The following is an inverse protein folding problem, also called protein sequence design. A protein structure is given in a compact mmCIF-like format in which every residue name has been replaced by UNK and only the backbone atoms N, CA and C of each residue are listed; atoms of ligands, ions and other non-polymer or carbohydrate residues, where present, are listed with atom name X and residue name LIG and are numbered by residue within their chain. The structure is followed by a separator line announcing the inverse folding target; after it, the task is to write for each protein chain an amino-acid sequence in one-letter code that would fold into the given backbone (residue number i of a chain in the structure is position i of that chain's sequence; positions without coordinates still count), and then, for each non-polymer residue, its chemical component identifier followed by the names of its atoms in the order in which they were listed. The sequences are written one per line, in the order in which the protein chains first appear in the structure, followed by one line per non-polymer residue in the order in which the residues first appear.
data_IF_814955712947
#
_entry.id   IF_814955712947
#
_cell.length_a   1.000
_cell.length_b   1.000
_cell.length_c   1.000
_cell.angle_alpha   90.00
_cell.angle_beta   90.00
_cell.angle_gamma   90.00
#
_symmetry.space_group_name_H-M   'P 1'
#
loop_
_entity.id
_entity.type
_entity.pdbx_description
1 polymer ?
#
# COMPACT_ATOMS: atom_id res chain seq x y z
N UNK A 1 33.11 -17.76 -31.01
CA UNK A 1 31.96 -18.47 -30.01
C UNK A 1 31.49 -17.21 -29.24
N UNK A 2 30.38 -16.79 -30.25
CA UNK A 2 29.61 -15.50 -29.76
C UNK A 2 28.54 -16.10 -29.63
N UNK A 3 27.72 -16.20 -27.87
CA UNK A 3 26.46 -16.33 -27.73
C UNK A 3 25.66 -15.25 -27.76
N UNK A 4 25.58 -15.20 -29.40
CA UNK A 4 24.48 -14.27 -29.68
C UNK A 4 22.80 -14.86 -28.53
N UNK A 5 22.38 -14.53 -27.68
CA UNK A 5 21.25 -13.98 -27.06
C UNK A 5 20.14 -13.52 -27.86
N UNK A 6 19.63 -14.55 -28.60
CA UNK A 6 18.73 -14.54 -29.23
C UNK A 6 17.50 -14.82 -28.12
N UNK A 7 17.03 -13.48 -27.53
CA UNK A 7 15.84 -13.49 -26.42
C UNK A 7 14.59 -13.17 -28.06
N UNK A 8 14.46 -14.62 -28.18
CA UNK A 8 13.39 -15.00 -29.00
C UNK A 8 12.07 -13.92 -28.72
N UNK A 9 11.21 -13.28 -29.26
CA UNK A 9 10.31 -12.64 -29.36
C UNK A 9 8.55 -13.42 -28.81
N UNK A 10 9.11 -14.63 -28.69
CA UNK A 10 7.80 -15.66 -28.23
C UNK A 10 7.33 -15.76 -26.58
N UNK A 11 8.63 -14.68 -25.91
CA UNK A 11 8.36 -14.48 -24.28
C UNK A 11 7.94 -13.43 -23.82
N UNK A 12 7.44 -12.81 -24.73
CA UNK A 12 6.67 -11.50 -24.21
C UNK A 12 4.89 -11.86 -24.42
N UNK A 13 4.62 -11.66 -23.30
CA UNK A 13 2.86 -12.15 -23.41
C UNK A 13 2.30 -11.20 -25.06
N UNK A 14 1.74 -12.04 -25.31
CA UNK A 14 1.12 -10.91 -26.85
C UNK A 14 0.31 -9.76 -26.70
N UNK A 15 0.32 -9.08 -25.43
CA UNK A 15 -0.50 -8.17 -25.26
C UNK A 15 0.70 -6.70 -25.24
N UNK A 16 1.89 -7.29 -25.28
CA UNK A 16 2.61 -6.63 -25.50
C UNK A 16 3.27 -5.94 -27.19
N UNK A 17 2.79 -7.02 -27.81
CA UNK A 17 2.78 -6.66 -29.03
C UNK A 17 1.52 -6.28 -29.48
N UNK A 18 0.45 -6.34 -29.19
CA UNK A 18 -0.74 -5.40 -29.48
C UNK A 18 0.01 -3.73 -29.14
N UNK A 19 0.15 -3.06 -27.81
CA UNK A 19 0.39 -1.93 -27.62
C UNK A 19 1.62 -1.47 -27.75
N UNK A 20 2.30 -1.22 -29.15
CA UNK A 20 3.52 -0.39 -28.73
C UNK A 20 4.74 -1.05 -28.79
N UNK A 21 5.50 -1.43 -29.91
CA UNK A 21 7.11 -1.97 -30.31
C UNK A 21 7.94 -0.82 -29.08
N UNK A 22 8.54 -1.78 -28.08
CA UNK A 22 9.44 -1.17 -27.10
C UNK A 22 10.35 -0.20 -27.91
N UNK A 23 9.94 1.25 -27.83
CA UNK A 23 11.16 1.87 -28.48
C UNK A 23 12.13 1.40 -28.89
N UNK A 24 12.87 1.63 -30.11
CA UNK A 24 14.46 1.35 -30.28
C UNK A 24 15.54 1.37 -29.31
N UNK A 25 15.43 3.15 -28.28
CA UNK A 25 16.26 3.56 -27.72
C UNK A 25 16.20 2.48 -26.73
N UNK A 26 15.33 2.07 -25.85
CA UNK A 26 15.11 1.22 -24.78
C UNK A 26 16.08 -0.07 -24.95
N UNK A 27 15.94 -0.45 -25.93
CA UNK A 27 16.57 -2.35 -26.06
C UNK A 27 18.32 -2.06 -25.32
N UNK A 28 18.85 -0.97 -25.97
CA UNK A 28 20.13 -0.30 -25.06
C UNK A 28 20.46 0.08 -23.63
N UNK A 29 19.51 0.93 -23.45
CA UNK A 29 19.51 1.58 -22.05
C UNK A 29 18.13 0.48 -21.03
N UNK A 30 18.36 -0.63 -20.52
CA UNK A 30 17.38 -1.31 -20.08
C UNK A 30 17.30 -0.53 -18.65
N UNK A 31 17.60 0.61 -18.22
CA UNK A 31 17.47 0.60 -17.54
C UNK A 31 16.10 2.17 -17.43
N UNK A 32 16.51 2.50 -18.83
CA UNK A 32 15.25 3.91 -19.31
C UNK A 32 13.85 3.06 -19.49
N UNK A 33 13.77 1.72 -19.62
CA UNK A 33 12.66 0.73 -19.33
C UNK A 33 11.72 1.06 -18.56
N UNK A 34 12.92 0.80 -16.74
CA UNK A 34 12.02 0.75 -15.81
C UNK A 34 11.17 2.29 -15.53
N UNK A 35 12.43 3.47 -16.19
CA UNK A 35 11.88 4.71 -16.12
C UNK A 35 10.65 4.88 -17.13
N UNK A 36 10.49 4.02 -18.36
CA UNK A 36 9.55 4.37 -19.04
C UNK A 36 7.94 3.64 -18.54
N UNK A 37 8.41 2.59 -17.69
CA UNK A 37 7.27 1.97 -16.74
C UNK A 37 6.66 2.59 -15.75
N UNK A 38 7.55 3.21 -15.29
CA UNK A 38 7.06 4.19 -13.75
C UNK A 38 6.50 4.94 -14.43
N UNK A 39 6.65 6.05 -15.96
CA UNK A 39 6.09 6.79 -16.14
C UNK A 39 4.46 6.75 -16.98
N UNK A 40 4.74 5.66 -17.69
CA UNK A 40 3.87 5.08 -18.53
C UNK A 40 3.11 3.94 -18.31
N UNK A 41 3.21 3.36 -17.30
CA UNK A 41 3.04 2.03 -16.66
C UNK A 41 1.47 1.74 -17.82
N UNK A 42 0.77 2.37 -17.83
CA UNK A 42 -0.42 2.28 -17.98
C UNK A 42 -0.64 1.76 -19.55
N UNK A 43 0.44 1.85 -20.62
CA UNK A 43 1.00 1.41 -21.67
C UNK A 43 0.68 0.13 -21.67
N UNK A 44 1.61 -0.20 -20.67
CA UNK A 44 1.94 -2.12 -20.59
C UNK A 44 0.32 -2.88 -19.74
N UNK A 45 -0.48 -2.21 -19.83
CA UNK A 45 -1.67 -2.96 -19.47
C UNK A 45 -3.27 -2.72 -20.03
N UNK A 46 -3.50 -4.46 -20.38
CA UNK A 46 -4.92 -4.32 -21.68
C UNK A 46 -5.78 -2.56 -21.19
N UNK A 47 -6.12 -2.71 -20.03
CA UNK A 47 -7.37 -1.75 -19.80
C UNK A 47 -6.77 -1.21 -18.66
N UNK A 48 -7.42 -0.10 -18.62
CA UNK A 48 -7.03 1.36 -17.53
C UNK A 48 -7.04 0.54 -15.84
N UNK A 49 -8.06 -0.09 -15.56
CA UNK A 49 -8.49 -0.38 -14.21
C UNK A 49 -7.63 -1.53 -14.01
N UNK A 50 -7.09 -2.94 -14.98
CA UNK A 50 -6.18 -3.43 -14.43
C UNK A 50 -4.94 -3.03 -13.98
N UNK A 51 -4.53 -2.01 -15.08
CA UNK A 51 -3.10 -0.70 -14.38
C UNK A 51 -3.14 -0.62 -13.26
N UNK A 52 -4.72 0.29 -13.38
CA UNK A 52 -4.91 0.45 -11.46
C UNK A 52 -4.63 -0.59 -10.58
N UNK A 53 -5.12 -1.50 -10.48
CA UNK A 53 -5.45 -2.54 -9.62
C UNK A 53 -3.54 -3.35 -9.54
N UNK A 54 -3.39 -3.23 -10.23
CA UNK A 54 -2.05 -3.36 -10.11
C UNK A 54 -1.07 -2.61 -9.61
N UNK A 55 -0.73 -1.21 -10.13
CA UNK A 55 -0.18 0.13 -9.11
C UNK A 55 -0.31 -0.25 -7.87
N UNK A 56 -1.76 -0.30 -7.16
CA UNK A 56 -2.17 -0.35 -6.07
C UNK A 56 -1.51 -1.29 -5.44
N UNK A 57 -1.73 -2.75 -5.95
CA UNK A 57 -0.59 -3.80 -4.79
C UNK A 57 0.87 -3.69 -4.89
N UNK A 58 1.36 -2.85 -6.08
CA UNK A 58 2.59 -2.39 -6.28
C UNK A 58 3.41 -1.34 -5.08
N UNK A 59 2.30 -0.47 -5.09
CA UNK A 59 2.79 0.26 -4.11
C UNK A 59 2.65 0.20 -3.22
N UNK A 60 1.32 -1.10 -2.31
CA UNK A 60 1.39 -1.86 -1.34
C UNK A 60 2.76 -2.30 -0.85
N UNK A 61 3.05 -3.38 -2.07
CA UNK A 61 4.15 -4.37 -1.42
C UNK A 61 5.81 -3.52 -1.42
N UNK A 62 6.03 -2.65 -2.32
CA UNK A 62 6.79 -1.02 -2.01
C UNK A 62 7.07 -0.36 -1.25
N UNK A 63 6.05 0.00 -0.72
CA UNK A 63 5.97 0.81 0.31
C UNK A 63 6.21 0.43 1.88
N UNK A 64 5.46 -0.77 1.52
CA UNK A 64 5.61 -0.98 2.75
C UNK A 64 7.13 -2.21 2.97
N UNK A 65 7.44 -2.45 2.54
CA UNK A 65 9.42 -3.06 1.93
C UNK A 65 9.85 -1.93 2.66
N UNK A 66 10.08 -0.62 2.26
CA UNK A 66 10.38 0.30 2.61
C UNK A 66 10.42 0.43 4.37
N UNK A 67 9.30 0.34 5.00
CA UNK A 67 8.44 0.67 6.42
C UNK A 67 8.72 -0.68 6.67
N UNK A 68 9.24 -2.32 6.18
CA UNK A 68 9.93 -3.22 6.69
C UNK A 68 11.84 -2.89 7.21
N UNK A 69 12.10 -2.50 5.80
CA UNK A 69 13.61 -2.35 6.46
C UNK A 69 13.92 -0.92 7.16
N UNK A 70 12.70 -0.29 7.93
CA UNK A 70 12.96 1.09 8.11
C UNK A 70 13.14 0.35 9.39
N UNK A 71 11.96 -0.22 9.76
CA UNK A 71 11.76 -0.97 11.15
C UNK A 71 12.73 -1.52 12.06
N UNK A 72 12.90 -2.52 10.68
CA UNK A 72 14.50 -3.08 11.41
C UNK A 72 16.01 -2.79 11.28
N UNK A 73 15.84 -1.64 10.92
CA UNK A 73 16.92 -0.58 10.45
C UNK A 73 17.04 0.22 11.87
N UNK A 74 16.16 0.31 12.52
CA UNK A 74 16.13 1.35 13.82
C UNK A 74 16.70 0.76 15.01
N UNK A 75 18.00 0.28 15.07
CA UNK A 75 18.72 -0.41 16.04
C UNK A 75 19.91 0.95 16.34
N UNK A 76 19.66 1.72 17.59
CA UNK A 76 20.66 1.89 17.94
C UNK A 76 19.26 2.94 19.44
N UNK A 77 20.55 3.11 20.64
CA UNK A 77 20.17 3.67 21.88
C UNK A 77 20.52 5.01 21.97
N UNK A 78 21.33 5.85 21.04
CA UNK A 78 21.29 7.17 20.91
C UNK A 78 19.72 7.64 20.84
N UNK A 79 18.80 7.55 20.65
CA UNK A 79 17.20 7.84 20.50
C UNK A 79 16.83 8.54 21.65
N UNK A 80 17.04 7.71 22.60
CA UNK A 80 16.08 8.01 23.89
C UNK A 80 16.19 9.24 24.01
N UNK A 81 17.19 10.51 23.59
CA UNK A 81 17.34 11.96 23.69
C UNK A 81 17.29 12.47 22.48
N UNK A 82 16.06 13.08 22.23
CA UNK A 82 15.85 13.56 21.19
C UNK A 82 16.55 15.18 21.75
N UNK A 83 17.74 15.20 20.82
CA UNK A 83 18.32 17.36 21.04
C UNK A 83 17.77 18.07 19.89
N UNK A 84 17.14 18.82 19.67
CA UNK A 84 16.58 19.38 18.81
C UNK A 84 17.74 20.22 18.32
N UNK A 85 17.98 20.48 16.72
CA UNK A 85 18.79 20.81 16.14
C UNK A 85 20.28 20.58 15.47
N UNK A 86 20.57 19.34 15.41
CA UNK A 86 21.44 17.98 15.60
C UNK A 86 20.98 17.22 14.32
N UNK A 87 20.77 17.93 12.97
CA UNK A 87 19.93 17.11 12.08
C UNK A 87 20.85 15.57 11.72
N UNK A 88 20.47 14.25 12.65
CA UNK A 88 20.42 13.20 11.90
C UNK A 88 21.88 12.80 12.21
N UNK A 89 22.35 13.05 13.11
CA UNK A 89 24.03 12.47 13.72
C UNK A 89 24.21 11.29 14.19
N UNK A 90 23.61 9.93 13.52
CA UNK A 90 23.94 8.87 13.07
C UNK A 90 23.91 8.27 11.63
N UNK A 91 24.79 7.92 11.37
CA UNK A 91 24.73 7.42 9.95
C UNK A 91 23.59 6.04 9.30
N UNK A 92 22.72 5.58 10.53
CA UNK A 92 21.42 5.46 10.12
C UNK A 92 20.38 5.86 10.34
N UNK A 93 20.22 6.94 11.24
CA UNK A 93 19.00 7.78 11.53
C UNK A 93 18.45 7.96 10.46
N UNK A 94 19.21 8.82 9.15
CA UNK A 94 18.53 9.67 7.62
C UNK A 94 18.28 8.22 7.26
N UNK A 95 18.63 7.23 6.64
CA UNK A 95 18.25 6.06 6.53
C UNK A 95 16.66 5.56 6.93
N UNK A 96 16.65 5.36 8.00
CA UNK A 96 15.20 5.08 8.72
C UNK A 96 14.03 5.67 8.39
N UNK A 97 14.58 7.28 8.58
CA UNK A 97 13.80 8.42 7.94
C UNK A 97 13.02 8.27 7.25
N UNK A 98 14.14 8.41 6.49
CA UNK A 98 13.90 8.13 4.52
C UNK A 98 13.08 6.97 4.24
N UNK A 99 13.58 6.15 4.58
CA UNK A 99 12.82 4.43 4.29
C UNK A 99 11.16 4.80 4.72
N UNK A 100 10.63 5.42 5.99
CA UNK A 100 9.58 5.71 6.03
C UNK A 100 8.45 6.70 5.22
N UNK A 101 9.64 7.57 4.86
CA UNK A 101 9.10 8.96 4.26
C UNK A 101 8.82 8.26 2.55
N UNK A 102 9.92 7.36 2.19
CA UNK A 102 9.38 6.70 0.93
C UNK A 102 8.15 5.59 0.68
N UNK A 103 8.43 5.19 2.15
CA UNK A 103 7.15 3.73 2.24
C UNK A 103 5.70 4.64 2.24
N UNK A 104 6.04 6.01 3.14
CA UNK A 104 4.67 6.67 2.35
C UNK A 104 4.63 7.39 0.90
N UNK A 105 5.48 7.69 0.37
CA UNK A 105 5.09 8.44 -0.88
C UNK A 105 4.75 7.48 -1.44
N UNK A 106 5.49 6.42 -1.32
CA UNK A 106 5.11 4.70 -2.46
C UNK A 106 3.94 4.17 -1.89
N UNK A 107 2.86 4.25 -1.11
CA UNK A 107 1.81 4.11 -0.64
C UNK A 107 0.35 5.14 -0.87
N UNK A 108 0.84 6.12 -0.73
CA UNK A 108 0.06 7.41 -1.28
C UNK A 108 -0.62 7.09 -2.87
N UNK A 109 0.24 6.69 -4.01
CA UNK A 109 -0.55 6.30 -5.09
C UNK A 109 -1.42 5.07 -5.10
N UNK A 110 -0.94 3.94 -4.32
CA UNK A 110 -1.62 2.85 -4.03
C UNK A 110 -2.72 2.94 -3.31
N UNK A 111 -3.09 3.76 -2.63
CA UNK A 111 -4.54 4.23 -1.99
C UNK A 111 -5.18 5.23 -2.74
N UNK A 112 -4.60 5.86 -3.46
CA UNK A 112 -5.73 6.96 -4.91
C UNK A 112 -6.01 5.83 -5.74
N UNK A 113 -4.95 4.84 -6.18
CA UNK A 113 -5.23 3.80 -6.75
C UNK A 113 -6.85 3.00 -6.24
N UNK A 114 -6.75 2.31 -5.20
CA UNK A 114 -7.54 1.78 -4.67
C UNK A 114 -8.87 2.31 -4.19
N UNK A 115 -8.82 3.84 -3.99
CA UNK A 115 -10.40 4.73 -4.32
C UNK A 115 -10.80 4.37 -5.63
N UNK A 116 -9.69 4.76 -6.36
CA UNK A 116 -10.35 4.82 -7.72
C UNK A 116 -10.76 3.41 -8.14
N UNK A 117 -10.51 2.44 -7.91
CA UNK A 117 -10.87 0.73 -7.94
C UNK A 117 -12.43 0.72 -6.92
N UNK A 118 -12.55 1.68 -5.87
CA UNK A 118 -13.81 1.64 -5.26
C UNK A 118 -15.17 2.13 -6.20
N UNK A 119 -14.54 3.28 -6.55
CA UNK A 119 -15.38 4.17 -7.68
C UNK A 119 -16.05 3.27 -9.10
N UNK A 120 -15.32 2.00 -8.98
CA UNK A 120 -15.20 1.94 -10.41
C UNK A 120 -15.73 0.07 -10.10
N UNK A 121 -16.17 -0.22 -8.93
CA UNK A 121 -16.60 -1.66 -8.47
C UNK A 121 -16.74 -2.54 -9.97
N UNK A 122 -18.27 -1.52 -10.53
CA UNK A 122 -18.76 -2.50 -11.61
C UNK A 122 -18.36 -1.84 -12.81
N UNK A 123 -17.12 -1.48 -13.20
CA UNK A 123 -16.82 -1.13 -14.41
C UNK A 123 -16.66 -2.04 -15.30
N UNK A 124 -16.21 -3.26 -15.19
CA UNK A 124 -16.20 -4.48 -15.88
C UNK A 124 -17.32 -4.53 -16.40
N UNK A 125 -18.50 -5.12 -15.46
CA UNK A 125 -19.95 -5.69 -15.68
C UNK A 125 -20.19 -5.02 -16.55
N UNK A 126 -20.13 -3.21 -16.47
CA UNK A 126 -20.66 -2.31 -17.51
C UNK A 126 -20.38 -2.67 -18.72
N UNK A 127 -18.85 -2.52 -18.89
CA UNK A 127 -18.26 -2.75 -20.27
C UNK A 127 -18.95 -4.67 -20.53
N UNK A 128 -18.78 -5.36 -20.41
CA UNK A 128 -18.81 -6.65 -21.16
C UNK A 128 -20.55 -6.13 -21.19
N UNK A 129 -21.52 -5.74 -20.22
CA UNK A 129 -23.14 -5.40 -20.88
C UNK A 129 -23.13 -4.89 -22.25
N UNK A 130 -22.04 -3.93 -22.43
CA UNK A 130 -22.04 -2.60 -23.22
C UNK A 130 -21.52 -3.60 -24.77
N UNK A 131 -19.99 -4.50 -24.80
CA UNK A 131 -20.19 -5.43 -25.40
C UNK A 131 -21.04 -6.49 -25.96
N UNK A 132 -21.35 -6.77 -24.48
CA UNK A 132 -22.66 -8.20 -25.00
C UNK A 132 -24.21 -7.55 -25.91
N UNK A 133 -24.44 -6.50 -25.33
CA UNK A 133 -25.71 -5.75 -26.09
C UNK A 133 -25.67 -5.00 -27.50
N UNK A 134 -24.68 -4.92 -28.34
CA UNK A 134 -24.34 -4.19 -29.97
C UNK A 134 -24.36 -2.83 -29.45
N UNK A 135 -24.53 -2.65 -28.24
CA UNK A 135 -25.26 -1.13 -28.01
C UNK A 135 -24.50 -0.18 -28.84
N UNK A 136 -25.70 0.78 -29.85
CA UNK A 136 -25.21 1.80 -30.45
C UNK A 136 -24.29 3.30 -29.10
N UNK A 137 -24.61 3.17 -28.03
CA UNK A 137 -24.18 3.89 -27.05
C UNK A 137 -22.84 4.38 -26.77
N UNK A 138 -22.61 5.02 -26.28
CA UNK A 138 -21.36 5.54 -25.71
C UNK A 138 -20.30 4.61 -24.93
N UNK A 139 -19.70 4.23 -25.30
CA UNK A 139 -18.75 3.28 -24.17
C UNK A 139 -18.83 3.45 -22.55
N UNK A 140 -18.64 2.56 -21.85
CA UNK A 140 -18.62 3.00 -20.29
C UNK A 140 -17.31 3.80 -20.07
N UNK A 141 -17.02 4.64 -19.38
CA UNK A 141 -16.19 5.30 -18.96
C UNK A 141 -15.56 5.37 -17.69
N UNK A 142 -14.16 4.95 -17.34
CA UNK A 142 -13.38 4.95 -16.11
C UNK A 142 -13.78 6.20 -15.13
N UNK A 143 -14.27 6.64 -14.02
CA UNK A 143 -14.57 7.70 -13.38
C UNK A 143 -13.42 7.76 -12.56
N UNK A 144 -12.63 9.06 -12.74
CA UNK A 144 -11.60 9.52 -11.62
C UNK A 144 -11.79 10.25 -10.32
N UNK A 145 -13.61 10.49 -10.29
CA UNK A 145 -14.15 11.32 -8.75
C UNK A 145 -15.23 10.87 -9.09
N UNK A 146 -15.98 10.72 -7.95
CA UNK A 146 -16.97 10.25 -6.97
C UNK A 146 -17.17 10.24 -5.75
N UNK A 147 -18.13 10.70 -5.00
CA UNK A 147 -18.98 9.28 -3.99
C UNK A 147 -19.73 8.46 -3.82
N UNK A 148 -19.30 7.57 -2.94
CA UNK A 148 -19.85 5.90 -2.72
C UNK A 148 -20.21 5.94 -1.68
N UNK A 149 -20.75 6.30 -0.68
CA UNK A 149 -21.14 6.70 0.65
C UNK A 149 -22.03 5.66 0.74
N UNK A 150 -22.58 4.70 0.27
CA UNK A 150 -23.32 3.19 0.56
C UNK A 150 -22.41 2.49 0.12
N UNK A 151 -21.21 2.44 -0.49
CA UNK A 151 -20.06 1.18 -0.42
C UNK A 151 -19.47 1.20 0.63
N UNK A 152 -18.89 -0.28 1.22
CA UNK A 152 -17.89 -0.48 2.21
C UNK A 152 -16.78 -0.42 1.66
N UNK A 153 -16.48 -0.73 0.61
CA UNK A 153 -14.59 -0.59 -0.01
C UNK A 153 -14.51 0.90 -0.37
N UNK A 154 -15.48 1.99 -0.96
CA UNK A 154 -15.22 3.27 -0.89
C UNK A 154 -14.81 3.68 0.52
N UNK A 155 -15.52 3.16 1.64
CA UNK A 155 -15.46 3.66 3.34
C UNK A 155 -13.77 2.92 3.44
N UNK A 156 -13.56 1.83 3.23
CA UNK A 156 -12.31 1.16 3.27
C UNK A 156 -11.37 2.05 2.55
N UNK A 157 -11.20 2.30 1.51
CA UNK A 157 -10.40 2.73 0.51
C UNK A 157 -10.03 4.57 1.18
N UNK A 158 -11.05 5.42 1.21
CA UNK A 158 -11.25 6.66 1.91
C UNK A 158 -10.61 6.07 3.34
N UNK A 159 -10.83 5.60 4.49
CA UNK A 159 -10.44 5.45 5.60
C UNK A 159 -8.75 4.94 5.33
N UNK A 160 -8.71 4.41 4.34
CA UNK A 160 -6.66 3.94 4.30
C UNK A 160 -6.29 4.59 4.17
N UNK A 161 -6.81 5.59 2.77
CA UNK A 161 -6.10 6.80 2.20
C UNK A 161 -5.75 7.82 3.00
N UNK A 162 -6.96 8.36 4.55
CA UNK A 162 -6.65 8.97 5.12
C UNK A 162 -5.51 8.80 6.49
N UNK A 163 -5.33 7.21 6.60
CA UNK A 163 -4.21 6.58 7.14
C UNK A 163 -3.17 6.89 6.75
N UNK A 164 -3.02 7.11 5.58
CA UNK A 164 -1.86 7.41 4.89
C UNK A 164 -1.20 8.73 4.75
N UNK A 165 -2.19 9.31 4.80
CA UNK A 165 -2.01 11.00 4.45
C UNK A 165 -1.68 11.22 5.66
N UNK A 166 -2.19 10.94 7.55
CA UNK A 166 -1.82 10.74 8.61
C UNK A 166 -0.40 10.77 9.00
N UNK A 167 0.15 9.27 8.31
CA UNK A 167 1.66 9.15 8.79
C UNK A 167 2.05 9.71 7.91
N UNK A 168 2.05 10.14 6.81
CA UNK A 168 3.09 11.14 5.73
C UNK A 168 2.84 12.43 6.73
N UNK A 169 2.24 13.17 7.16
CA UNK A 169 2.08 14.07 8.22
C UNK A 169 3.05 14.16 8.91
N UNK A 170 2.90 12.92 9.82
CA UNK A 170 3.46 12.53 11.00
C UNK A 170 5.25 12.55 10.66
N UNK A 171 5.33 11.77 9.82
CA UNK A 171 6.65 11.29 9.07
C UNK A 171 7.51 12.45 8.87
N UNK A 172 6.69 13.70 8.06
CA UNK A 172 7.16 14.90 7.79
C UNK A 172 7.45 15.65 8.96
N UNK A 173 6.76 15.70 9.86
CA UNK A 173 6.95 16.47 11.18
C UNK A 173 8.11 15.77 11.54
N UNK A 174 8.59 15.08 12.01
CA UNK A 174 9.55 14.35 12.87
C UNK A 174 10.65 14.94 11.57
N UNK A 175 11.12 14.57 10.73
CA UNK A 175 12.02 14.95 9.72
C UNK A 175 12.08 16.81 10.03
N UNK A 176 11.20 17.44 10.02
CA UNK A 176 11.35 19.13 10.03
C UNK A 176 11.64 19.17 11.57
N UNK A 177 11.13 18.67 12.62
CA UNK A 177 11.60 18.60 13.73
C UNK A 177 12.61 17.92 14.43
N UNK A 178 13.73 17.33 13.91
CA UNK A 178 15.14 16.66 14.12
C UNK A 178 15.83 18.13 13.62
N UNK A 179 15.30 18.90 12.60
CA UNK A 179 16.13 20.19 11.87
C UNK A 179 16.26 21.61 12.50
N UNK A 180 14.64 21.43 13.14
CA UNK A 180 14.26 22.92 13.27
C UNK A 180 13.20 22.52 14.72
N UNK A 181 13.24 23.46 16.12
CA UNK A 181 12.83 22.81 17.04
C UNK A 181 11.45 23.18 16.63
N UNK A 182 10.36 22.24 17.01
CA UNK A 182 8.86 22.73 16.98
C UNK A 182 8.53 22.61 18.79
N UNK A 183 7.25 23.55 19.25
CA UNK A 183 7.08 23.19 20.30
C UNK A 183 6.74 21.90 20.24
N UNK A 184 6.53 21.48 21.91
CA UNK A 184 6.91 20.09 22.29
C UNK A 184 4.87 19.85 22.30
N UNK A 185 3.83 20.73 22.31
CA UNK A 185 2.70 20.82 22.13
C UNK A 185 2.17 20.41 20.94
N UNK A 186 2.85 20.89 20.04
CA UNK A 186 2.66 20.93 18.23
C UNK A 186 3.17 19.71 17.88
N UNK A 187 4.29 18.90 18.10
CA UNK A 187 5.21 17.99 18.07
C UNK A 187 4.07 16.64 18.60
N UNK A 188 3.39 16.70 19.52
CA UNK A 188 2.82 15.81 20.11
C UNK A 188 1.35 15.62 19.13
N UNK A 189 0.63 16.65 19.15
CA UNK A 189 -0.85 16.52 18.07
C UNK A 189 -0.26 15.96 16.42
N UNK A 190 1.24 16.98 16.19
CA UNK A 190 1.07 16.13 14.47
C UNK A 190 2.02 14.88 14.24
N UNK A 191 2.53 14.34 15.82
CA UNK A 191 2.61 13.45 15.70
C UNK A 191 2.22 12.45 15.86
N UNK A 192 1.97 12.17 17.66
CA UNK A 192 1.12 10.88 18.24
C UNK A 192 -0.41 11.06 17.95
N UNK A 193 -0.96 12.07 17.93
CA UNK A 193 -2.87 11.98 17.85
C UNK A 193 -2.49 11.64 16.33
N UNK A 194 -1.70 12.56 15.30
CA UNK A 194 -1.61 11.89 13.81
C UNK A 194 -1.40 10.18 13.64
N UNK A 195 -0.20 9.58 14.16
CA UNK A 195 -0.31 8.36 14.06
C UNK A 195 -1.37 7.45 14.70
N UNK A 196 -1.91 7.78 16.07
CA UNK A 196 -3.25 7.45 16.55
C UNK A 196 -4.09 7.12 15.66
N UNK A 197 -4.47 8.53 15.32
CA UNK A 197 -5.68 8.85 14.28
C UNK A 197 -5.39 8.05 13.00
N UNK A 198 -4.57 7.46 12.18
CA UNK A 198 -4.12 7.34 11.34
C UNK A 198 -4.14 5.47 11.49
N UNK A 199 -3.70 4.78 12.76
CA UNK A 199 -3.74 3.94 13.28
C UNK A 199 -5.56 3.33 13.20
N UNK A 200 -6.13 3.99 13.75
CA UNK A 200 -8.00 3.49 13.98
C UNK A 200 -8.28 3.71 12.40
N UNK A 201 -7.62 4.67 11.30
CA UNK A 201 -8.76 4.63 10.36
C UNK A 201 -8.07 3.30 9.67
N UNK A 202 -6.51 2.96 9.65
CA UNK A 202 -6.18 1.93 9.00
C UNK A 202 -6.95 0.25 9.37
N UNK A 203 -7.15 0.52 11.03
CA UNK A 203 -8.07 -0.17 11.39
C UNK A 203 -9.60 -0.59 10.95
N UNK A 204 -10.01 0.54 10.57
CA UNK A 204 -11.64 0.74 10.48
C UNK A 204 -11.44 0.50 8.83
N UNK A 205 -10.36 0.69 7.81
CA UNK A 205 -10.17 0.19 6.24
C UNK A 205 -10.33 -1.61 6.19
N UNK A 206 -9.51 -2.04 7.42
CA UNK A 206 -9.88 -3.29 7.44
C UNK A 206 -11.02 -4.27 7.61
N UNK A 207 -11.67 -3.40 8.44
CA UNK A 207 -12.58 -3.73 8.94
C UNK A 207 -14.17 -3.58 8.24
N UNK A 208 -14.07 -2.49 7.22
CA UNK A 208 -14.88 -1.85 6.47
C UNK A 208 -14.46 -3.16 5.02
N UNK A 209 -13.33 -3.42 4.65
CA UNK A 209 -13.45 -4.40 3.43
C UNK A 209 -13.12 -5.88 3.86
N UNK A 210 -13.20 -6.54 5.05
CA UNK A 210 -13.58 -7.30 5.79
C UNK A 210 -15.02 -7.98 6.14
N UNK A 211 -15.93 -6.52 6.29
CA UNK A 211 -17.37 -6.90 5.99
C UNK A 211 -18.10 -6.71 4.40
N UNK A 212 -17.17 -6.70 3.80
CA UNK A 212 -17.48 -6.32 2.57
C UNK A 212 -17.27 -7.83 1.84
N UNK A 213 -16.03 -8.41 1.86
CA UNK A 213 -15.38 -9.94 1.65
C UNK A 213 -16.46 -11.11 2.38
N UNK A 214 -16.47 -11.09 3.85
CA UNK A 214 -17.63 -12.38 4.21
C UNK A 214 -19.53 -11.90 4.45
N UNK A 215 -19.04 -10.65 5.28
CA UNK A 215 -20.46 -10.17 5.91
C UNK A 215 -20.74 -8.82 6.56
N UNK A 216 -21.72 -7.90 6.24
CA UNK A 216 -21.41 -6.61 7.51
C UNK A 216 -22.01 -7.32 8.87
N UNK A 217 -22.37 -8.71 9.19
CA UNK A 217 -22.55 -9.06 10.81
C UNK A 217 -21.84 -9.52 10.98
N UNK A 218 -20.76 -10.45 10.38
CA UNK A 218 -19.72 -11.55 10.74
C UNK A 218 -18.43 -10.64 11.44
N UNK A 219 -18.66 -10.44 12.46
CA UNK A 219 -16.79 -9.63 13.43
C UNK A 219 -16.14 -10.82 13.41
N UNK A 220 -16.67 -11.72 14.39
CA UNK A 220 -16.00 -13.05 14.34
C UNK A 220 -15.16 -13.68 12.99
N UNK A 221 -15.86 -13.74 11.55
CA UNK A 221 -15.09 -14.13 10.51
C UNK A 221 -14.02 -13.17 10.08
N UNK A 222 -13.33 -12.05 10.85
CA UNK A 222 -12.16 -11.55 10.77
C UNK A 222 -11.64 -11.84 11.09
N UNK A 223 -11.74 -12.85 12.46
CA UNK A 223 -10.46 -13.20 13.44
C UNK A 223 -9.64 -14.15 12.77
N UNK A 224 -10.68 -15.26 12.32
CA UNK A 224 -10.61 -16.93 12.04
C UNK A 224 -11.23 -16.96 10.43
N UNK A 225 -10.81 -18.11 9.55
CA UNK A 225 -12.03 -18.45 8.53
C UNK A 225 -12.88 -19.32 8.60
N UNK A 226 -14.43 -18.41 8.58
CA UNK A 226 -15.79 -19.09 8.78
C UNK A 226 -15.99 -19.86 7.62
N UNK A 227 -15.55 -20.03 6.27
CA UNK A 227 -16.07 -20.70 5.75
C UNK A 227 -15.01 -21.48 4.78
N UNK A 228 -14.77 -22.35 4.72
CA UNK A 228 -14.16 -23.16 3.85
C UNK A 228 -13.92 -22.68 2.41
N UNK A 229 -14.40 -22.06 1.90
CA UNK A 229 -14.10 -21.30 0.93
C UNK A 229 -12.90 -19.80 0.99
N UNK A 230 -13.01 -19.23 2.19
CA UNK A 230 -12.21 -18.66 2.66
C UNK A 230 -10.75 -18.80 3.31
N UNK A 231 -10.49 -20.03 3.36
CA UNK A 231 -9.08 -20.58 3.68
C UNK A 231 -8.50 -21.38 2.53
N UNK A 232 -9.22 -21.03 0.96
CA UNK A 232 -8.32 -20.78 -0.12
C UNK A 232 -8.57 -19.65 -0.80
N UNK A 233 -9.48 -18.71 -0.35
CA UNK A 233 -9.15 -17.45 -0.87
C UNK A 233 -7.93 -16.51 -0.34
N UNK A 234 -7.30 -16.34 -1.96
CA UNK A 234 -6.11 -15.38 -1.61
C UNK A 234 -6.97 -14.02 -1.33
N UNK A 235 -8.26 -13.59 -1.70
CA UNK A 235 -8.37 -12.40 -1.45
C UNK A 235 -8.56 -12.28 0.22
N UNK A 236 -9.23 -13.41 0.54
CA UNK A 236 -9.31 -13.62 2.10
C UNK A 236 -8.50 -13.26 3.03
N UNK A 237 -7.00 -13.90 2.01
CA UNK A 237 -5.56 -13.99 2.92
C UNK A 237 -5.15 -12.15 2.83
N UNK A 238 -5.37 -11.44 2.11
CA UNK A 238 -4.80 -10.45 2.13
C UNK A 238 -5.53 -9.53 3.04
N UNK A 239 -6.77 -9.66 2.78
CA UNK A 239 -7.52 -8.83 3.66
C UNK A 239 -7.48 -8.71 5.24
N UNK A 240 -7.25 -9.96 5.55
CA UNK A 240 -7.03 -10.52 6.94
C UNK A 240 -5.62 -10.10 7.19
N UNK A 241 -4.59 -10.26 6.39
CA UNK A 241 -3.06 -9.67 6.66
C UNK A 241 -3.15 -8.09 6.99
N UNK A 242 -4.06 -7.58 6.14
CA UNK A 242 -4.17 -5.83 6.28
C UNK A 242 -4.84 -5.53 7.60
N UNK A 243 -6.05 -6.21 7.92
CA UNK A 243 -6.92 -6.23 9.22
C UNK A 243 -5.62 -5.76 10.05
N UNK A 244 -5.00 -7.16 10.49
CA UNK A 244 -4.20 -6.82 11.62
C UNK A 244 -3.10 -6.35 11.49
N UNK A 245 -2.48 -6.00 10.29
CA UNK A 245 -1.36 -5.19 9.95
C UNK A 245 -2.07 -3.54 10.75
N UNK A 246 -2.89 -3.03 10.25
CA UNK A 246 -4.01 -1.77 10.49
C UNK A 246 -3.70 -2.08 12.03
N UNK A 247 -4.02 -3.03 13.18
CA UNK A 247 -4.52 -3.26 14.55
C UNK A 247 -2.97 -3.39 14.75
N UNK A 248 -1.76 -3.50 14.36
CA UNK A 248 -0.53 -3.57 14.51
C UNK A 248 0.32 -1.96 14.72
N UNK A 249 -0.09 -1.01 13.40
CA UNK A 249 -0.34 -0.01 13.43
C UNK A 249 -1.26 1.04 14.61
N UNK A 250 -2.36 0.61 14.76
CA UNK A 250 -2.99 1.28 15.54
C UNK A 250 -2.21 0.98 17.26
N UNK A 251 -1.79 -0.04 17.52
CA UNK A 251 -1.22 -0.43 19.38
C UNK A 251 0.52 0.64 18.98
N UNK A 252 0.76 0.70 18.23
CA UNK A 252 2.02 1.62 17.89
C UNK A 252 1.68 2.92 18.26
N UNK A 253 0.18 3.63 17.39
CA UNK A 253 0.03 4.88 17.98
C UNK A 253 -0.88 4.88 19.18
N UNK A 254 -1.06 4.06 19.54
CA UNK A 254 -1.47 3.95 21.52
C UNK A 254 -0.07 4.24 22.40
N UNK A 255 0.81 3.56 22.05
CA UNK A 255 2.14 3.21 22.77
C UNK A 255 2.95 4.87 23.08
N UNK A 256 2.50 5.18 21.46
CA UNK A 256 3.48 6.51 21.16
C UNK A 256 2.68 7.53 21.88
N UNK A 257 1.46 8.04 21.99
CA UNK A 257 0.73 8.85 22.81
C UNK A 257 1.28 8.68 24.03
N UNK A 258 0.80 7.00 24.90
CA UNK A 258 1.04 7.55 26.12
C UNK A 258 2.92 7.72 26.58
N UNK A 259 3.67 7.22 25.43
CA UNK A 259 5.01 8.13 25.84
C UNK A 259 5.17 9.37 25.58
N UNK A 260 4.82 10.32 24.85
CA UNK A 260 4.50 11.92 24.75
C UNK A 260 3.71 12.23 25.65
N UNK A 261 2.37 11.84 25.70
CA UNK A 261 1.81 12.11 26.88
C UNK A 261 1.98 12.25 28.59
N UNK A 262 2.94 11.13 28.75
CA UNK A 262 3.16 10.93 30.09
C UNK A 262 4.82 11.13 30.55
N UNK A 263 5.61 11.64 30.08
CA UNK A 263 6.99 11.83 30.11
C UNK A 263 7.62 10.54 31.37
N UNK A 264 7.25 9.18 30.51
CA UNK A 264 7.91 8.12 31.02
C UNK A 264 9.33 8.18 30.02
N UNK A 265 10.03 7.85 30.74
CA UNK A 265 11.39 7.11 30.54
C UNK A 265 10.71 5.52 29.98
N UNK A 266 10.28 5.62 28.94
CA UNK A 266 9.88 4.25 28.35
C UNK A 266 11.51 3.12 28.23
N UNK A 267 11.38 2.25 29.04
CA UNK A 267 12.23 0.81 29.02
C UNK A 267 12.86 0.87 27.61
N UNK A 268 13.91 0.53 27.38
CA UNK A 268 14.59 -0.29 26.05
C UNK A 268 13.58 -1.21 25.54
N UNK A 269 13.56 -2.27 26.24
CA UNK A 269 12.90 -3.28 25.93
C UNK A 269 10.84 -3.19 25.37
N UNK A 270 11.00 -1.67 26.10
CA UNK A 270 9.29 -1.35 25.44
C UNK A 270 9.25 -0.83 23.91
N UNK A 271 10.51 0.16 23.86
CA UNK A 271 10.67 1.04 22.58
C UNK A 271 11.12 -0.02 21.24
N UNK A 272 11.86 -1.27 22.03
CA UNK A 272 12.23 -2.18 20.80
C UNK A 272 10.55 -2.98 20.47
N UNK A 273 10.26 -3.26 21.97
CA UNK A 273 8.38 -3.72 21.41
C UNK A 273 7.79 -3.21 20.41
N UNK A 274 7.82 -1.69 20.49
CA UNK A 274 7.15 -0.40 19.62
C UNK A 274 7.68 -0.49 18.24
N UNK A 275 8.40 -0.85 18.13
CA UNK A 275 9.09 -0.88 16.90
C UNK A 275 9.40 -1.96 15.97
N UNK A 276 9.66 -3.10 16.55
CA UNK A 276 9.84 -4.47 16.20
C UNK A 276 8.32 -5.18 15.99
N UNK A 277 7.66 -5.09 17.03
CA UNK A 277 6.08 -5.54 16.87
C UNK A 277 5.18 -4.68 16.35
N UNK A 278 4.70 -3.44 16.65
CA UNK A 278 3.92 -2.62 15.93
C UNK A 278 4.48 -2.65 15.11
N UNK A 279 5.36 -1.23 14.33
CA UNK A 279 5.57 -1.35 13.31
C UNK A 279 5.88 -2.10 12.20
N UNK A 280 7.59 -2.59 12.65
CA UNK A 280 7.73 -4.28 12.14
C UNK A 280 7.10 -5.27 11.52
N UNK A 281 6.24 -5.53 12.69
CA UNK A 281 5.13 -6.95 12.31
C UNK A 281 3.95 -6.35 11.37
N UNK A 282 3.34 -5.25 11.59
CA UNK A 282 2.61 -4.68 11.33
C UNK A 282 2.44 -4.27 9.73
N UNK A 283 4.17 -4.28 9.13
CA UNK A 283 4.58 -3.71 8.04
C UNK A 283 4.74 -4.75 7.39
N UNK A 284 5.04 -5.80 7.96
CA UNK A 284 5.42 -7.30 7.88
C UNK A 284 4.24 -7.81 6.71
N UNK A 285 3.18 -7.93 7.88
CA UNK A 285 2.02 -8.47 7.23
C UNK A 285 1.75 -7.60 6.22
N UNK A 286 1.44 -6.00 6.22
CA UNK A 286 0.91 -5.23 4.85
C UNK A 286 1.48 -5.73 3.82
N UNK A 287 3.22 -5.84 4.08
CA UNK A 287 4.12 -6.62 2.56
C UNK A 287 3.86 -7.71 2.41
N UNK A 288 3.18 -8.60 3.07
CA UNK A 288 3.16 -10.12 3.02
C UNK A 288 1.79 -9.96 2.29
N UNK A 289 0.94 -9.14 2.16
CA UNK A 289 -0.22 -8.81 2.27
C UNK A 289 -0.33 -7.95 0.55
N UNK A 290 0.54 -7.52 0.39
CA UNK A 290 0.60 -6.79 -1.30
C UNK A 290 1.23 -7.36 -1.79
N UNK A 291 2.13 -8.23 -1.54
CA UNK A 291 2.94 -9.71 -2.53
C UNK A 291 2.23 -10.67 -2.85
N UNK A 292 1.08 -11.43 -2.12
CA UNK A 292 -0.04 -11.97 -2.58
C UNK A 292 -1.13 -11.45 -3.21
N UNK A 293 -1.04 -10.24 -3.36
CA UNK A 293 -1.96 -9.60 -3.99
C UNK A 293 -1.58 -9.49 -5.64
N UNK A 294 -0.66 -8.85 -5.49
CA UNK A 294 0.02 -8.35 -6.81
C UNK A 294 0.74 -9.45 -7.07
N UNK A 295 0.89 -11.11 -6.82
CA UNK A 295 0.93 -12.49 -7.64
C UNK A 295 0.08 -12.85 -8.16
N UNK A 296 -1.20 -12.21 -7.50
CA UNK A 296 -2.39 -12.95 -8.07
C UNK A 296 -2.72 -11.86 -9.49
N UNK A 297 -2.60 -10.57 -9.12
CA UNK A 297 -2.52 -10.05 -10.06
C UNK A 297 -2.02 -9.87 -11.14
N UNK A 298 -0.44 -10.19 -11.31
CA UNK A 298 0.56 -10.77 -12.36
C UNK A 298 0.01 -12.06 -12.73
N UNK A 299 -0.38 -13.29 -12.14
CA UNK A 299 -0.90 -14.51 -12.27
C UNK A 299 -2.16 -14.41 -13.35
N UNK A 300 -3.44 -13.49 -13.43
CA UNK A 300 -4.74 -13.09 -14.00
C UNK A 300 -4.41 -12.91 -14.98
N UNK A 301 -2.84 -11.90 -15.05
CA UNK A 301 -2.40 -12.00 -16.75
C UNK A 301 -1.89 -12.35 -17.52
N UNK A 302 -0.87 -13.03 -16.88
CA UNK A 302 0.00 -14.48 -17.56
C UNK A 302 -0.66 -15.67 -18.18
N UNK A 303 -2.25 -15.96 -17.10
CA UNK A 303 -3.04 -16.96 -17.38
C UNK A 303 -4.46 -16.38 -17.45
N UNK A 304 -4.43 -15.59 -18.13
CA UNK A 304 -6.11 -15.38 -18.41
C UNK A 304 -6.56 -16.55 -18.33
N UNK A 305 -7.17 -16.75 -17.62
CA UNK A 305 -8.78 -18.05 -17.25
C UNK A 305 -9.15 -18.05 -19.07
N UNK A 306 -8.50 -19.19 -19.76
CA UNK A 306 -9.56 -19.10 -21.27
C UNK A 306 -10.87 -19.49 -20.44
N UNK A 307 -11.53 -18.02 -21.08
CA UNK A 307 -13.39 -17.69 -21.15
C UNK A 307 -13.35 -19.62 -21.61
N UNK A 308 -14.16 -20.21 -20.45
CA UNK A 308 -14.92 -21.35 -20.80
C UNK A 308 -16.16 -21.28 -21.83
N UNK A 309 -16.22 -21.75 -23.27
CA UNK A 309 -17.51 -21.42 -24.04
C UNK A 309 -18.62 -21.67 -23.70
#
# INVERSE_FOLDING_TARGET
MQIEEKVSQADLPSNVARHGKVPKLFRHCRCLLYWDWLLRFWTYFDTVPNGVAWLSCAGFYFGEGCYVIGSFAADDRSRIIDVPGNCMQDRYDWLVTFMYFLGDVCWLPAVVCLTLEAINRDYQDRVDKWTSSNSHEAPPRYRWFGLYWWSLEWWGAVSYASGVFGYLTASTTDIIHDCVYIDSTVLVWLTAYTNMGAGILFFLAGVFYAMDAVSIWLLPAILLPYRRKDWTSVTWWVTWLHFWGGACFLMTGIMQYWRNNIRQSISEDAYLVQQSIGWGFGSLLFHVGGWIALARQSHLRYFPKAAKP
#
